data_IF_153564518577
#
_entry.id   IF_153564518577
#
_cell.length_a   1.000
_cell.length_b   1.000
_cell.length_c   1.000
_cell.angle_alpha   90.00
_cell.angle_beta   90.00
_cell.angle_gamma   90.00
#
_symmetry.space_group_name_H-M   'P 1'
#
loop_
_entity.id
_entity.type
_entity.pdbx_description
1 polymer ?
#
# COMPACT_ATOMS: atom_id res chain seq x y z
N UNK A 1 -25.97 -23.67 23.96
CA UNK A 1 -24.79 -24.55 24.40
C UNK A 1 -23.69 -23.89 24.08
N UNK A 2 -23.26 -23.23 24.87
CA UNK A 2 -22.10 -22.09 24.57
C UNK A 2 -20.76 -22.67 25.05
N UNK A 3 -20.03 -23.81 24.34
CA UNK A 3 -18.87 -24.25 24.66
C UNK A 3 -17.90 -23.27 25.01
N UNK A 4 -17.22 -23.03 26.48
CA UNK A 4 -16.00 -23.03 27.02
C UNK A 4 -15.08 -22.42 26.46
N UNK A 5 -15.02 -21.09 25.53
CA UNK A 5 -13.64 -20.71 24.94
C UNK A 5 -13.10 -20.93 25.52
N UNK A 6 -11.90 -21.16 25.06
CA UNK A 6 -10.83 -21.58 25.54
C UNK A 6 -9.82 -20.42 25.77
N UNK A 7 -9.29 -19.89 26.81
CA UNK A 7 -8.58 -18.79 26.89
C UNK A 7 -7.62 -18.24 25.37
N UNK A 8 -7.24 -19.37 25.03
CA UNK A 8 -6.47 -19.11 23.58
C UNK A 8 -7.58 -18.14 22.38
N UNK A 9 -8.38 -18.78 22.56
CA UNK A 9 -9.37 -18.64 21.08
C UNK A 9 -10.03 -17.04 21.71
N UNK A 10 -10.35 -16.60 22.97
CA UNK A 10 -10.58 -15.15 23.52
C UNK A 10 -10.07 -13.86 23.21
N UNK A 11 -8.55 -14.63 23.68
CA UNK A 11 -7.36 -14.00 23.14
C UNK A 11 -7.13 -12.96 21.51
N UNK A 12 -7.69 -14.58 20.76
CA UNK A 12 -7.27 -14.18 19.45
C UNK A 12 -8.61 -13.86 18.98
N UNK A 13 -9.62 -13.84 18.99
CA UNK A 13 -10.70 -12.73 18.91
C UNK A 13 -10.75 -11.35 19.08
N UNK A 14 -10.16 -11.44 20.57
CA UNK A 14 -9.87 -10.05 21.04
C UNK A 14 -9.21 -9.00 19.68
N UNK A 15 -7.96 -10.07 19.13
CA UNK A 15 -6.79 -9.54 18.75
C UNK A 15 -7.76 -9.15 17.37
N UNK A 16 -8.74 -9.81 16.64
CA UNK A 16 -9.26 -9.61 15.29
C UNK A 16 -10.39 -8.47 15.60
N UNK A 17 -11.01 -8.19 16.44
CA UNK A 17 -11.83 -7.21 16.88
C UNK A 17 -11.21 -6.29 17.00
N UNK A 18 -9.65 -6.21 17.17
CA UNK A 18 -9.01 -4.75 17.07
C UNK A 18 -8.59 -4.41 15.57
N UNK A 19 -8.44 -5.28 14.55
CA UNK A 19 -8.12 -4.65 13.28
C UNK A 19 -9.33 -3.74 12.38
N UNK A 20 -8.63 -3.09 11.90
CA UNK A 20 -9.54 -2.48 10.54
C UNK A 20 -10.48 -3.85 9.85
N UNK A 21 -11.25 -2.78 9.31
CA UNK A 21 -12.37 -3.44 7.99
C UNK A 21 -12.79 -4.27 8.86
N UNK A 22 -13.57 -4.29 10.18
CA UNK A 22 -14.02 -5.19 10.71
C UNK A 22 -14.14 -6.80 10.76
N UNK A 23 -12.53 -7.06 10.96
CA UNK A 23 -12.11 -8.05 9.98
C UNK A 23 -12.32 -9.30 11.46
N UNK A 24 -13.06 -9.28 12.33
CA UNK A 24 -14.18 -9.88 13.20
C UNK A 24 -15.79 -10.87 12.56
N UNK A 25 -15.70 -10.12 11.96
CA UNK A 25 -17.51 -10.29 10.76
C UNK A 25 -17.01 -11.45 10.30
N UNK A 26 -15.67 -11.38 9.42
CA UNK A 26 -15.58 -12.03 8.43
C UNK A 26 -14.12 -13.16 8.30
N UNK A 27 -14.00 -13.09 9.61
CA UNK A 27 -12.52 -14.35 9.96
C UNK A 27 -12.85 -15.21 11.09
N UNK A 28 -13.83 -14.70 11.90
CA UNK A 28 -14.32 -14.85 13.40
C UNK A 28 -14.32 -16.82 12.89
N UNK A 29 -15.21 -16.85 12.24
CA UNK A 29 -15.42 -18.83 11.73
C UNK A 29 -14.01 -19.48 11.60
N UNK A 30 -13.33 -19.06 10.59
CA UNK A 30 -12.12 -19.63 10.40
C UNK A 30 -11.30 -19.56 11.26
N UNK A 31 -11.09 -18.64 12.52
CA UNK A 31 -10.40 -19.01 13.64
C UNK A 31 -11.32 -19.80 14.71
N UNK A 32 -12.46 -20.16 14.42
CA UNK A 32 -12.82 -20.83 15.47
C UNK A 32 -13.20 -22.31 14.80
N UNK A 33 -12.92 -22.87 13.69
CA UNK A 33 -12.98 -23.96 13.25
C UNK A 33 -11.46 -24.57 13.35
N UNK A 34 -10.72 -23.32 13.40
CA UNK A 34 -8.99 -23.60 13.69
C UNK A 34 -8.67 -23.86 15.33
N UNK A 35 -9.32 -23.43 15.77
CA UNK A 35 -8.88 -23.93 17.35
C UNK A 35 -9.95 -24.82 17.76
N UNK A 36 -10.92 -25.62 17.46
CA UNK A 36 -11.65 -27.18 17.13
C UNK A 36 -11.05 -27.70 16.71
N UNK A 37 -10.16 -27.36 15.62
CA UNK A 37 -9.53 -28.95 15.00
C UNK A 37 -8.37 -28.86 15.22
N UNK A 38 -7.45 -27.98 15.85
CA UNK A 38 -5.87 -27.72 16.62
C UNK A 38 -5.68 -29.30 17.37
N UNK A 39 -6.53 -29.13 18.39
CA UNK A 39 -6.45 -30.46 19.08
C UNK A 39 -6.49 -32.00 18.68
N UNK A 40 -6.81 -32.22 18.00
CA UNK A 40 -7.07 -33.10 17.08
C UNK A 40 -6.03 -33.72 16.16
N UNK A 41 -4.91 -32.09 15.91
CA UNK A 41 -4.16 -32.40 14.51
C UNK A 41 -2.86 -33.20 15.61
N UNK A 42 -2.28 -33.99 14.37
CA UNK A 42 -0.38 -34.07 14.75
C UNK A 42 0.50 -32.68 15.18
N UNK A 43 1.31 -33.05 15.60
CA UNK A 43 2.56 -32.06 15.87
C UNK A 43 2.77 -31.69 14.47
N UNK A 44 2.92 -32.12 13.38
CA UNK A 44 3.64 -32.17 11.86
C UNK A 44 2.70 -30.98 11.38
N UNK A 45 1.14 -31.28 12.02
CA UNK A 45 0.21 -30.89 11.05
C UNK A 45 -0.14 -29.21 11.60
N UNK A 46 0.12 -29.42 12.87
CA UNK A 46 0.26 -27.77 13.36
C UNK A 46 0.96 -26.73 13.26
N UNK A 47 2.57 -27.59 12.76
CA UNK A 47 3.50 -26.49 12.82
C UNK A 47 3.26 -26.21 11.05
N UNK A 48 2.71 -26.95 10.79
CA UNK A 48 2.52 -26.56 9.21
C UNK A 48 1.32 -25.68 8.35
N UNK A 49 0.37 -25.60 10.02
CA UNK A 49 -0.52 -24.56 9.90
C UNK A 49 0.27 -22.64 10.42
N UNK A 50 0.69 -22.97 11.34
CA UNK A 50 1.23 -21.86 12.10
C UNK A 50 1.82 -21.09 11.33
N UNK A 51 2.24 -21.06 10.41
CA UNK A 51 2.46 -19.75 9.60
C UNK A 51 0.89 -19.22 9.28
N UNK A 52 0.09 -19.65 8.53
CA UNK A 52 -1.45 -18.76 7.72
C UNK A 52 -1.82 -18.97 9.28
N UNK A 53 -2.00 -19.36 10.14
CA UNK A 53 -2.65 -18.77 11.17
C UNK A 53 -2.29 -17.50 12.04
N UNK A 54 -0.86 -17.55 12.45
CA UNK A 54 -0.19 -16.52 12.33
C UNK A 54 -0.66 -15.14 11.51
N UNK A 55 -0.40 -15.02 9.94
CA UNK A 55 -0.76 -14.47 9.11
C UNK A 55 -1.93 -14.22 9.37
N UNK A 56 -2.90 -14.82 9.79
CA UNK A 56 -4.80 -14.62 10.24
C UNK A 56 -4.53 -13.06 10.97
N UNK A 57 -3.73 -12.54 12.18
CA UNK A 57 -3.68 -11.35 12.82
C UNK A 57 -2.47 -10.64 11.57
N UNK A 58 -2.70 -10.30 10.91
CA UNK A 58 -1.38 -9.36 10.15
C UNK A 58 -2.63 -8.66 9.75
N UNK A 59 -2.39 -7.18 10.04
CA UNK A 59 -3.07 -6.26 8.37
C UNK A 59 -3.40 -6.46 7.21
N UNK A 60 -4.97 -6.99 6.83
CA UNK A 60 -5.31 -7.73 5.75
C UNK A 60 -4.81 -6.70 4.30
N UNK A 61 -3.87 -5.19 4.40
CA UNK A 61 -2.99 -4.76 3.12
C UNK A 61 -1.83 -5.41 3.04
N UNK A 62 -1.22 -5.80 4.05
CA UNK A 62 0.09 -6.95 3.74
C UNK A 62 -0.44 -8.15 3.35
N UNK A 63 -1.27 -8.61 3.44
CA UNK A 63 -1.99 -10.30 2.98
C UNK A 63 -1.48 -10.24 1.66
N UNK A 64 -0.73 -11.34 0.75
CA UNK A 64 0.02 -11.13 -0.58
C UNK A 64 -1.09 -12.28 -1.24
N UNK A 65 -2.11 -12.74 -0.33
CA UNK A 65 -3.52 -13.52 -1.03
C UNK A 65 -4.53 -13.39 -0.25
N UNK A 66 -5.22 -14.07 -0.53
CA UNK A 66 -6.79 -14.44 0.51
C UNK A 66 -5.81 -15.15 1.71
N UNK A 67 -5.48 -14.89 2.55
CA UNK A 67 -4.80 -16.02 3.72
C UNK A 67 -6.09 -16.85 4.15
N UNK A 68 -7.11 -16.02 4.32
CA UNK A 68 -8.42 -17.17 5.16
C UNK A 68 -8.87 -18.25 4.44
N UNK A 69 -9.06 -17.66 3.09
CA UNK A 69 -9.46 -19.22 2.15
C UNK A 69 -8.64 -19.88 2.31
N UNK A 70 -6.71 -19.80 1.97
CA UNK A 70 -5.74 -20.70 2.48
C UNK A 70 -5.68 -21.53 3.50
N UNK A 71 -6.18 -21.16 4.28
CA UNK A 71 -6.02 -21.80 5.88
C UNK A 71 -7.73 -22.34 6.11
N UNK A 72 -8.53 -22.31 5.48
CA UNK A 72 -9.80 -23.09 5.27
C UNK A 72 -9.31 -24.07 4.94
N UNK A 73 -9.31 -23.91 3.37
CA UNK A 73 -9.04 -25.25 2.55
C UNK A 73 -8.09 -26.03 2.82
N UNK A 74 -6.97 -26.03 4.03
CA UNK A 74 -5.89 -26.74 4.48
C UNK A 74 -6.62 -27.20 5.98
N UNK A 75 -8.01 -26.76 6.11
CA UNK A 75 -8.30 -27.29 7.58
C UNK A 75 -9.30 -28.43 7.30
N UNK A 76 -9.57 -27.96 5.85
CA UNK A 76 -10.81 -28.71 5.20
C UNK A 76 -10.32 -29.82 4.86
N UNK A 77 -8.83 -30.07 4.84
CA UNK A 77 -8.44 -31.01 4.24
C UNK A 77 -7.83 -31.88 5.39
N UNK A 78 -7.11 -31.25 6.30
CA UNK A 78 -6.87 -32.37 7.80
C UNK A 78 -8.37 -32.66 8.76
N UNK A 79 -9.28 -31.92 8.76
CA UNK A 79 -10.33 -32.40 9.55
C UNK A 79 -11.01 -33.56 8.35
N UNK A 80 -10.99 -33.83 7.63
CA UNK A 80 -10.99 -35.17 6.61
C UNK A 80 -10.18 -35.96 7.17
N UNK A 81 -9.23 -36.08 7.29
CA UNK A 81 -7.60 -36.44 7.73
C UNK A 81 -6.63 -36.72 6.96
N UNK A 82 -7.19 -36.18 6.01
CA UNK A 82 -6.39 -36.57 4.35
C UNK A 82 -4.97 -35.72 5.27
N UNK A 83 -3.46 -35.86 4.33
CA UNK A 83 -2.38 -35.04 4.19
C UNK A 83 -2.67 -34.06 3.19
N UNK A 84 -1.97 -32.74 3.20
CA UNK A 84 -1.96 -31.47 2.25
C UNK A 84 -1.39 -32.23 1.13
N UNK A 85 -2.13 -31.49 0.28
CA UNK A 85 -1.64 -32.17 -1.28
C UNK A 85 -0.38 -31.04 -1.74
N UNK A 86 0.07 -31.43 -2.98
CA UNK A 86 1.58 -30.55 -3.11
C UNK A 86 1.40 -29.06 -3.38
N UNK A 87 0.30 -28.68 -3.50
CA UNK A 87 0.36 -27.15 -3.97
C UNK A 87 -0.33 -26.22 -2.69
N UNK A 88 -1.23 -27.05 -1.73
CA UNK A 88 -0.77 -26.59 -0.43
C UNK A 88 0.70 -26.38 0.36
N UNK A 89 1.80 -27.53 -0.02
CA UNK A 89 2.17 -27.35 0.53
C UNK A 89 3.24 -26.65 -0.12
N UNK A 90 3.01 -26.51 -1.11
CA UNK A 90 4.12 -25.63 -2.25
C UNK A 90 4.02 -23.78 -1.51
N UNK A 91 2.54 -23.89 -1.32
CA UNK A 91 1.97 -22.41 -0.60
C UNK A 91 2.90 -21.99 1.06
N UNK A 92 2.70 -22.91 1.62
CA UNK A 92 2.95 -23.10 2.76
C UNK A 92 4.91 -22.50 2.78
N UNK A 93 5.43 -23.53 1.86
CA UNK A 93 6.60 -23.30 2.05
C UNK A 93 7.41 -21.89 0.94
N UNK A 94 6.64 -21.20 0.40
CA UNK A 94 6.98 -19.62 -0.34
C UNK A 94 6.30 -18.59 0.45
N UNK A 95 5.39 -19.02 1.33
CA UNK A 95 4.89 -17.92 2.38
C UNK A 95 5.86 -17.29 3.45
N UNK A 96 6.43 -16.01 3.24
CA UNK A 96 7.22 -15.62 3.78
C UNK A 96 6.72 -15.60 5.18
N UNK A 97 7.80 -15.41 6.47
CA UNK A 97 7.40 -15.46 7.76
C UNK A 97 6.36 -13.88 7.88
N UNK A 98 5.57 -14.11 8.81
CA UNK A 98 4.91 -12.61 8.88
C UNK A 98 5.46 -11.17 9.18
N UNK A 99 5.11 -10.32 8.96
CA UNK A 99 5.63 -8.77 9.50
C UNK A 99 5.93 -8.40 10.81
N UNK A 100 6.79 -8.40 12.14
CA UNK A 100 7.42 -7.51 13.05
C UNK A 100 5.91 -6.97 13.65
N UNK A 101 5.89 -6.94 14.91
CA UNK A 101 4.55 -6.37 15.58
C UNK A 101 4.94 -5.22 15.43
N UNK A 102 6.32 -4.42 15.44
CA UNK A 102 5.80 -2.51 15.26
C UNK A 102 5.71 -2.48 13.68
N UNK A 103 5.84 -3.33 12.80
CA UNK A 103 5.11 -2.76 11.53
C UNK A 103 3.87 -2.99 11.50
N UNK A 104 3.70 -4.27 11.93
CA UNK A 104 1.91 -4.62 12.23
C UNK A 104 0.95 -3.16 12.60
N UNK A 105 1.30 -2.94 14.14
CA UNK A 105 1.09 -2.08 14.46
C UNK A 105 0.89 -0.94 13.80
N UNK A 106 2.05 -0.10 13.22
CA UNK A 106 2.16 1.38 12.60
C UNK A 106 0.63 1.09 11.19
N UNK A 107 0.88 -0.13 11.00
CA UNK A 107 0.12 -0.24 9.33
C UNK A 107 -1.38 -0.55 9.87
N UNK A 108 -1.99 -1.26 11.19
CA UNK A 108 -3.07 -1.17 11.66
C UNK A 108 -3.55 0.08 11.95
N UNK A 109 -2.95 0.69 12.20
CA UNK A 109 -3.06 2.67 12.49
C UNK A 109 -3.86 2.81 11.21
N UNK A 110 -3.02 3.20 10.91
CA UNK A 110 -2.93 3.32 8.71
C UNK A 110 -4.53 3.25 7.94
N UNK A 111 -3.77 1.56 8.91
CA UNK A 111 -6.00 1.37 7.99
C UNK A 111 -7.17 1.39 8.74
N UNK A 112 -7.21 1.81 9.83
CA UNK A 112 -8.26 2.23 10.95
C UNK A 112 -8.82 3.56 10.75
N UNK A 113 -7.47 4.55 10.32
CA UNK A 113 -7.67 5.84 9.63
C UNK A 113 -8.64 5.48 8.08
N UNK A 114 -7.93 5.05 7.32
CA UNK A 114 -8.54 4.49 6.09
C UNK A 114 -9.98 4.44 6.34
N UNK A 115 -10.03 2.88 7.36
CA UNK A 115 -11.51 3.15 7.37
C UNK A 115 -12.60 3.66 7.66
N UNK A 116 -11.74 4.78 8.58
CA UNK A 116 -13.20 5.96 8.83
C UNK A 116 -12.95 7.01 7.87
N UNK A 117 -12.24 6.81 6.72
CA UNK A 117 -12.45 7.69 5.36
C UNK A 117 -11.49 8.57 5.87
N UNK A 118 -10.02 8.86 6.72
CA UNK A 118 -9.38 10.07 7.14
C UNK A 118 -8.31 9.51 6.70
N UNK A 119 -7.65 10.37 5.41
CA UNK A 119 -6.30 10.38 5.08
C UNK A 119 -5.91 11.22 5.04
N UNK A 120 -6.14 12.35 6.29
CA UNK A 120 -5.61 13.77 6.41
C UNK A 120 -3.59 13.47 7.04
N UNK A 121 -3.99 12.25 7.99
CA UNK A 121 -2.18 12.09 8.29
C UNK A 121 -1.30 11.58 6.75
N UNK A 122 -1.67 11.44 5.05
CA UNK A 122 -0.84 11.45 4.11
C UNK A 122 -0.87 12.30 3.05
N UNK A 123 -2.37 12.92 3.30
CA UNK A 123 -3.05 13.83 2.49
C UNK A 123 -2.98 15.47 3.17
N UNK A 124 -2.76 16.46 2.33
CA UNK A 124 -2.86 18.05 2.78
C UNK A 124 -3.89 18.62 2.10
N UNK A 125 -4.66 18.46 0.99
CA UNK A 125 -5.48 18.91 0.20
C UNK A 125 -7.02 18.67 0.31
N UNK A 126 -7.35 18.59 1.61
CA UNK A 126 -8.66 18.34 1.74
C UNK A 126 -9.55 19.13 1.31
N UNK A 127 -9.57 20.03 1.22
CA UNK A 127 -10.33 21.07 0.93
C UNK A 127 -10.70 21.00 -0.74
N UNK A 128 -9.89 20.57 -1.58
CA UNK A 128 -9.92 20.43 -3.06
C UNK A 128 -10.63 19.00 -3.37
N UNK A 129 -10.76 18.14 -2.36
CA UNK A 129 -11.50 17.10 -1.73
C UNK A 129 -13.29 17.35 -2.10
N UNK A 130 -13.07 18.11 -0.89
CA UNK A 130 -14.76 18.84 -0.10
C UNK A 130 -15.09 19.91 -1.42
N UNK A 131 -14.61 20.84 -2.05
CA UNK A 131 -15.21 21.26 -3.13
C UNK A 131 -15.59 20.43 -4.52
N UNK A 132 -14.66 19.37 -4.62
CA UNK A 132 -15.29 18.53 -5.76
C UNK A 132 -16.60 17.67 -5.33
N UNK A 133 -16.20 17.69 -3.82
CA UNK A 133 -17.90 16.55 -3.45
C UNK A 133 -18.81 17.38 -3.22
N UNK A 134 -18.75 18.67 -3.37
CA UNK A 134 -19.75 20.10 -3.16
C UNK A 134 -20.26 19.49 -3.97
N UNK A 135 -19.49 19.87 -5.99
CA UNK A 135 -19.95 20.08 -6.98
C UNK A 135 -21.08 18.83 -7.45
N UNK A 136 -20.06 17.49 -7.55
CA UNK A 136 -20.47 16.08 -7.56
C UNK A 136 -22.26 16.38 -6.61
N UNK A 137 -22.20 16.39 -5.71
CA UNK A 137 -23.56 15.89 -4.91
C UNK A 137 -24.47 16.82 -5.30
N UNK A 138 -24.38 18.07 -5.60
CA UNK A 138 -25.17 19.07 -6.15
C UNK A 138 -25.34 19.22 -7.81
N UNK A 139 -24.77 18.86 -8.83
CA UNK A 139 -24.83 17.98 -10.04
C UNK A 139 -26.40 17.34 -10.35
N UNK A 140 -26.61 18.30 -10.96
CA UNK A 140 -28.50 17.26 -11.75
C UNK A 140 -28.10 16.15 -12.72
N UNK A 141 -27.26 16.75 -13.83
CA UNK A 141 -26.93 15.27 -14.33
C UNK A 141 -26.30 13.74 -13.99
N UNK A 142 -25.42 14.17 -12.57
CA UNK A 142 -25.50 13.03 -12.29
C UNK A 142 -26.35 12.04 -11.88
N UNK A 143 -27.69 13.23 -11.05
CA UNK A 143 -28.44 12.44 -10.55
C UNK A 143 -29.34 11.72 -11.62
N UNK A 144 -30.01 12.83 -12.38
CA UNK A 144 -30.46 12.26 -13.77
C UNK A 144 -29.92 10.73 -14.31
N UNK A 145 -28.40 10.84 -14.05
CA UNK A 145 -27.63 9.66 -15.18
C UNK A 145 -28.44 8.07 -13.99
N UNK A 146 -27.76 8.76 -12.41
CA UNK A 146 -28.10 7.80 -11.66
C UNK A 146 -29.92 7.08 -11.62
N UNK A 147 -31.11 8.03 -11.96
CA UNK A 147 -32.10 7.97 -11.83
C UNK A 147 -32.42 6.37 -13.36
N UNK A 148 -31.71 7.12 -14.75
CA UNK A 148 -31.77 6.24 -15.87
C UNK A 148 -31.36 4.90 -15.29
N UNK A 149 -30.01 4.55 -14.61
CA UNK A 149 -29.40 3.55 -13.94
C UNK A 149 -30.66 2.64 -13.29
N UNK A 150 -31.09 3.50 -12.37
CA UNK A 150 -32.31 2.60 -11.29
C UNK A 150 -33.35 2.21 -12.46
N UNK A 151 -33.76 2.79 -12.86
CA UNK A 151 -34.98 2.74 -13.72
C UNK A 151 -34.59 1.17 -14.93
N UNK A 152 -33.83 0.86 -15.29
CA UNK A 152 -33.30 0.03 -16.14
C UNK A 152 -32.58 -1.43 -15.00
N UNK A 153 -31.94 -1.35 -14.11
CA UNK A 153 -31.38 -2.09 -13.23
C UNK A 153 -32.19 -2.29 -12.20
N UNK A 154 -32.59 -3.29 -11.03
CA UNK A 154 -32.60 -3.63 -9.97
C UNK A 154 -31.35 -3.44 -8.80
N UNK A 155 -30.86 -1.75 -8.31
CA UNK A 155 -29.46 -1.89 -8.25
C UNK A 155 -29.51 -2.14 -6.48
N UNK A 156 -30.41 -2.46 -5.86
CA UNK A 156 -30.49 -3.05 -4.53
C UNK A 156 -30.00 -4.47 -4.65
N UNK A 157 -30.52 -5.02 -5.25
CA UNK A 157 -29.73 -6.27 -5.69
C UNK A 157 -27.79 -6.22 -5.56
N UNK A 158 -27.38 -5.04 -6.09
CA UNK A 158 -26.09 -5.01 -6.26
C UNK A 158 -25.13 -4.52 -5.07
N UNK A 159 -26.23 -4.43 -3.69
CA UNK A 159 -25.51 -3.48 -2.47
C UNK A 159 -24.80 -4.49 -2.03
N UNK A 160 -23.63 -3.69 -1.03
CA UNK A 160 -22.92 -4.33 -0.08
C UNK A 160 -23.96 -4.70 1.71
N UNK A 161 -23.69 -5.07 2.38
CA UNK A 161 -24.20 -5.09 3.34
C UNK A 161 -24.11 -3.65 3.98
N UNK A 162 -23.40 -3.05 3.49
CA UNK A 162 -23.25 -1.05 3.85
C UNK A 162 -24.17 -0.58 2.71
N UNK A 163 -24.73 -1.18 1.77
CA UNK A 163 -25.49 -0.30 0.79
C UNK A 163 -24.69 0.43 -0.29
N UNK A 164 -23.57 0.10 0.17
CA UNK A 164 -22.62 0.70 -1.26
C UNK A 164 -22.33 -0.76 -2.44
N UNK A 165 -22.59 0.45 -3.50
CA UNK A 165 -22.20 -0.52 -5.04
C UNK A 165 -20.78 0.31 -5.49
N UNK A 166 -19.96 -0.77 -5.16
CA UNK A 166 -17.97 -0.15 -5.47
C UNK A 166 -18.08 -0.51 -7.18
N UNK A 167 -17.66 0.27 -8.00
CA UNK A 167 -16.57 0.13 -9.01
C UNK A 167 -16.29 -1.24 -8.74
N UNK A 168 -16.24 -1.62 -10.30
CA UNK A 168 -14.83 -2.74 -10.59
C UNK A 168 -13.30 -2.33 -10.66
N UNK A 169 -12.68 -2.35 -9.56
CA UNK A 169 -11.21 -1.94 -9.20
C UNK A 169 -10.98 -3.09 -10.47
N UNK A 170 -11.08 -3.27 -11.74
CA UNK A 170 -10.02 -4.08 -12.79
C UNK A 170 -8.96 -3.61 -12.92
N UNK A 171 -8.22 -2.30 -13.19
CA UNK A 171 -7.36 -2.58 -14.18
C UNK A 171 -5.94 -1.63 -13.37
N UNK A 172 -6.58 -1.32 -11.88
CA UNK A 172 -4.99 -0.61 -11.47
C UNK A 172 -3.76 -1.43 -11.73
N UNK A 173 -3.97 -2.72 -11.28
CA UNK A 173 -2.33 -3.05 -11.43
C UNK A 173 -2.71 -5.18 -11.53
N UNK A 174 -2.40 -4.98 -12.73
CA UNK A 174 -2.39 -6.45 -13.59
C UNK A 174 -4.08 -6.96 -14.01
N UNK A 175 -4.21 -7.05 -15.45
CA UNK A 175 -5.33 -6.98 -16.09
C UNK A 175 -5.04 -8.73 -15.83
N UNK A 176 -5.83 -9.75 -15.50
CA UNK A 176 -6.12 -11.25 -15.37
C UNK A 176 -6.93 -11.54 -17.10
N UNK A 177 -6.94 -12.59 -17.59
CA UNK A 177 -7.56 -12.57 -18.94
C UNK A 177 -8.79 -12.81 -19.40
N UNK A 178 -9.54 -12.69 -18.13
CA UNK A 178 -11.21 -12.59 -18.38
C UNK A 178 -11.67 -11.52 -18.47
N UNK A 179 -11.23 -10.28 -18.75
CA UNK A 179 -12.09 -9.03 -18.79
C UNK A 179 -13.16 -9.04 -20.07
N UNK A 180 -13.46 -10.03 -19.90
CA UNK A 180 -14.85 -10.01 -21.14
C UNK A 180 -16.00 -9.63 -20.91
N UNK A 181 -16.78 -8.36 -21.36
CA UNK A 181 -18.10 -8.01 -21.01
C UNK A 181 -19.36 -8.68 -21.87
N UNK A 182 -19.86 -9.67 -21.32
CA UNK A 182 -21.40 -10.16 -21.65
C UNK A 182 -22.73 -9.18 -21.68
N UNK A 183 -22.78 -8.37 -22.96
CA UNK A 183 -24.20 -7.60 -22.25
C UNK A 183 -25.01 -8.18 -22.33
N UNK A 184 -25.42 -9.57 -22.64
CA UNK A 184 -26.26 -10.54 -23.03
C UNK A 184 -26.81 -10.88 -21.02
N UNK A 185 -25.61 -11.00 -20.09
CA UNK A 185 -26.29 -11.49 -18.73
C UNK A 185 -25.72 -9.95 -18.18
N UNK A 186 -27.39 -10.04 -17.51
CA UNK A 186 -27.91 -8.61 -16.75
C UNK A 186 -26.82 -8.17 -15.72
N UNK A 187 -25.70 -8.85 -15.03
CA UNK A 187 -24.88 -8.65 -14.41
C UNK A 187 -23.94 -7.81 -14.76
N UNK A 188 -23.30 -8.84 -15.64
CA UNK A 188 -22.29 -7.95 -16.74
C UNK A 188 -22.62 -6.50 -17.45
N UNK A 189 -23.28 -6.61 -17.89
CA UNK A 189 -23.79 -5.00 -18.14
C UNK A 189 -24.18 -4.18 -17.27
N UNK A 190 -24.81 -4.55 -16.20
CA UNK A 190 -25.24 -3.42 -15.10
C UNK A 190 -23.35 -3.00 -14.52
N UNK A 191 -22.66 -4.19 -14.62
CA UNK A 191 -21.12 -3.99 -13.56
C UNK A 191 -20.64 -2.66 -14.88
N UNK A 192 -20.76 -2.81 -16.28
CA UNK A 192 -19.90 -2.01 -17.11
C UNK A 192 -20.99 -0.83 -16.94
N UNK A 193 -22.39 -0.64 -17.00
CA UNK A 193 -22.93 0.47 -17.15
C UNK A 193 -22.40 1.65 -15.63
N UNK A 194 -22.47 0.62 -14.31
CA UNK A 194 -21.96 1.23 -13.36
C UNK A 194 -20.63 1.66 -13.49
N UNK A 195 -19.65 0.74 -14.00
CA UNK A 195 -18.31 1.44 -13.95
C UNK A 195 -17.89 2.75 -15.60
N UNK A 196 -18.59 2.39 -16.24
CA UNK A 196 -18.65 3.77 -16.69
C UNK A 196 -19.22 5.01 -16.60
N UNK A 197 -20.60 4.67 -15.28
CA UNK A 197 -20.47 5.96 -14.97
C UNK A 197 -19.60 6.74 -13.69
N UNK A 198 -19.02 5.17 -13.23
CA UNK A 198 -18.12 5.92 -11.80
C UNK A 198 -16.89 6.57 -12.62
N UNK A 199 -16.57 6.41 -13.77
CA UNK A 199 -15.56 6.45 -14.48
C UNK A 199 -15.71 8.16 -15.11
N UNK A 200 -17.17 8.25 -15.72
CA UNK A 200 -17.61 9.61 -16.11
C UNK A 200 -17.39 10.74 -14.65
N UNK A 201 -17.66 10.54 -14.02
CA UNK A 201 -17.74 11.36 -12.57
C UNK A 201 -16.92 10.72 -11.09
N UNK A 202 -15.86 10.53 -11.95
CA UNK A 202 -14.83 9.96 -10.88
C UNK A 202 -15.09 9.28 -9.45
N UNK A 203 -15.83 8.59 -9.34
CA UNK A 203 -16.58 8.08 -8.22
C UNK A 203 -15.98 6.67 -7.83
N UNK A 204 -15.87 6.40 -6.47
CA UNK A 204 -15.26 5.23 -5.91
C UNK A 204 -16.65 4.28 -6.43
N UNK A 205 -17.87 4.48 -6.21
CA UNK A 205 -19.25 4.52 -6.20
C UNK A 205 -20.29 5.04 -5.56
N UNK A 206 -21.20 4.36 -5.04
CA UNK A 206 -22.63 4.97 -4.91
C UNK A 206 -22.93 4.11 -3.42
N UNK A 207 -23.25 5.09 -2.60
CA UNK A 207 -23.82 4.40 -1.24
C UNK A 207 -25.27 5.20 -1.26
N UNK A 208 -25.97 4.01 -1.28
CA UNK A 208 -27.56 4.63 -1.67
C UNK A 208 -28.01 5.51 -2.65
N UNK A 209 -28.08 6.85 -2.57
CA UNK A 209 -28.08 7.47 -3.59
C UNK A 209 -27.30 8.79 -3.45
N UNK A 210 -26.36 8.35 -2.37
CA UNK A 210 -25.17 9.48 -2.08
C UNK A 210 -23.93 9.27 -3.37
N UNK A 211 -23.01 9.59 -3.84
CA UNK A 211 -21.94 9.91 -4.71
C UNK A 211 -20.78 9.90 -3.81
N UNK A 212 -19.82 8.73 -3.91
CA UNK A 212 -19.05 8.58 -3.34
C UNK A 212 -17.94 9.03 -4.48
N UNK A 213 -16.90 9.81 -3.90
CA UNK A 213 -16.23 10.95 -4.71
C UNK A 213 -14.57 9.42 -4.11
N UNK A 214 -13.41 9.50 -5.80
CA UNK A 214 -12.82 8.93 -5.79
C UNK A 214 -11.58 9.94 -4.48
N UNK A 215 -10.86 9.38 -3.87
CA UNK A 215 -10.10 10.45 -2.69
C UNK A 215 -8.50 10.27 -3.06
N UNK A 216 -7.60 11.26 -3.10
CA UNK A 216 -6.30 11.18 -3.12
C UNK A 216 -5.63 10.39 -1.65
N UNK A 217 -5.13 9.13 -2.33
CA UNK A 217 -5.02 7.71 -1.37
C UNK A 217 -3.45 7.29 -1.58
N UNK A 218 -3.31 6.90 -0.73
CA UNK A 218 -2.12 5.95 0.23
C UNK A 218 -3.00 4.74 0.70
N UNK A 219 -1.80 3.80 -0.40
CA UNK A 219 -2.03 2.17 -0.11
C UNK A 219 -0.97 1.40 0.15
N UNK A 220 -0.65 0.87 1.57
CA UNK A 220 0.52 -0.25 1.74
C UNK A 220 -0.67 -1.31 1.37
N UNK A 221 0.53 -2.11 0.50
CA UNK A 221 0.31 -3.58 -0.23
C UNK A 221 1.43 -4.56 0.03
N UNK A 222 1.19 -5.57 0.01
CA UNK A 222 2.37 -6.90 0.40
C UNK A 222 4.09 -6.02 -0.40
N UNK A 223 2.96 -5.85 -1.88
CA UNK A 223 4.34 -5.75 -2.88
C UNK A 223 5.24 -4.15 -2.35
N UNK A 224 4.54 -2.94 -2.04
CA UNK A 224 5.10 -1.77 -2.19
C UNK A 224 4.30 -1.17 -1.31
N UNK A 225 4.44 0.40 -1.59
CA UNK A 225 3.73 1.68 -1.41
C UNK A 225 2.90 1.76 -2.77
N UNK A 226 1.65 2.03 -2.93
CA UNK A 226 0.41 3.15 -3.84
C UNK A 226 -0.28 4.04 -3.63
N UNK A 227 -0.14 5.41 -4.53
CA UNK A 227 -0.49 6.87 -4.22
C UNK A 227 -1.14 6.49 -5.29
N UNK A 228 -2.26 6.78 -4.97
CA UNK A 228 -3.65 6.82 -6.07
C UNK A 228 -4.00 7.90 -6.57
N UNK A 229 -3.66 8.82 -7.82
CA UNK A 229 -4.21 10.16 -7.79
C UNK A 229 -5.46 9.93 -8.62
N UNK A 230 -6.74 10.54 -8.21
CA UNK A 230 -7.90 10.81 -9.17
C UNK A 230 -7.73 11.94 -10.92
N UNK A 231 -8.34 11.71 -11.55
CA UNK A 231 -7.93 12.30 -12.97
C UNK A 231 -8.87 14.28 -12.31
N UNK A 232 -9.68 14.16 -11.63
CA UNK A 232 -10.16 15.03 -11.57
C UNK A 232 -9.07 15.79 -10.38
N UNK A 233 -8.36 15.41 -10.13
CA UNK A 233 -6.74 16.17 -9.38
C UNK A 233 -5.96 16.85 -9.58
N UNK A 234 -5.41 17.73 -9.85
CA UNK A 234 -4.03 18.62 -10.34
C UNK A 234 -3.34 18.53 -9.37
N UNK A 235 -2.60 17.38 -9.23
CA UNK A 235 -1.81 16.79 -8.25
C UNK A 235 -0.19 17.98 -8.35
N UNK A 236 0.17 18.50 -6.79
CA UNK A 236 1.04 18.91 -6.81
C UNK A 236 1.76 17.95 -5.31
N UNK A 237 2.92 17.61 -5.88
CA UNK A 237 3.89 16.72 -4.40
C UNK A 237 4.09 17.31 -3.42
N UNK A 238 3.94 18.63 -3.60
CA UNK A 238 4.41 19.63 -1.72
C UNK A 238 3.22 19.75 -1.51
N UNK A 239 2.63 20.23 -1.85
CA UNK A 239 1.34 20.94 -1.20
C UNK A 239 0.47 19.66 -0.85
N UNK A 240 -0.05 18.44 -1.61
CA UNK A 240 -0.70 17.87 -1.46
C UNK A 240 -0.64 16.44 -0.85
N UNK A 241 0.73 15.99 -0.70
CA UNK A 241 0.91 15.04 0.05
C UNK A 241 1.94 14.91 0.95
N UNK A 242 1.97 14.17 2.74
CA UNK A 242 3.09 14.75 2.99
C UNK A 242 4.00 13.91 3.13
N UNK A 243 4.68 13.73 2.15
CA UNK A 243 5.62 12.91 1.68
C UNK A 243 6.80 11.96 2.92
N UNK A 244 6.83 12.76 3.91
CA UNK A 244 7.51 12.59 5.06
C UNK A 244 6.98 11.39 6.21
N UNK A 245 5.49 11.49 6.07
CA UNK A 245 4.58 10.65 6.57
C UNK A 245 4.82 9.23 5.68
N UNK A 246 4.79 9.40 4.28
CA UNK A 246 4.87 7.95 2.88
C UNK A 246 6.09 7.62 3.07
N UNK A 247 6.89 8.07 3.49
CA UNK A 247 7.97 7.64 3.59
C UNK A 247 8.29 6.95 4.62
N UNK A 248 8.06 7.24 6.18
CA UNK A 248 8.26 7.00 7.56
C UNK A 248 7.13 5.37 7.38
N UNK A 249 5.83 5.63 6.39
CA UNK A 249 5.20 4.03 6.33
C UNK A 249 5.81 3.24 5.40
N UNK A 250 6.87 3.52 4.33
CA UNK A 250 7.24 2.80 3.71
C UNK A 250 8.22 2.41 3.97
N UNK A 251 9.13 2.80 4.96
CA UNK A 251 10.82 2.82 5.63
C UNK A 251 10.49 1.48 6.55
N UNK A 252 9.45 1.44 7.30
CA UNK A 252 9.02 0.74 8.23
C UNK A 252 9.11 -0.85 8.16
N UNK A 253 8.72 -0.97 6.88
CA UNK A 253 8.47 -2.67 6.47
C UNK A 253 10.01 -2.52 5.34
N UNK A 254 10.76 -1.82 4.93
CA UNK A 254 11.94 -1.93 4.83
C UNK A 254 13.32 -1.90 5.07
N UNK A 255 13.36 -2.15 6.67
CA UNK A 255 14.63 -1.97 7.19
C UNK A 255 15.93 -1.99 5.95
N UNK A 256 17.07 -1.53 5.72
CA UNK A 256 18.26 -1.72 5.06
C UNK A 256 18.20 -2.08 3.49
N UNK A 257 17.02 -1.98 3.10
CA UNK A 257 17.37 -2.13 1.56
C UNK A 257 17.75 -0.93 0.69
N UNK A 258 17.92 -0.24 1.11
CA UNK A 258 18.73 0.98 0.23
C UNK A 258 19.83 1.09 0.97
N UNK A 259 20.41 0.60 2.17
CA UNK A 259 21.87 1.05 2.72
C UNK A 259 23.21 1.09 2.09
N UNK A 260 23.50 -0.22 1.30
CA UNK A 260 24.97 -0.25 1.29
C UNK A 260 25.41 0.52 0.06
N UNK A 261 25.02 0.54 -1.13
CA UNK A 261 25.22 0.87 -2.53
C UNK A 261 24.98 2.36 -2.24
N UNK A 262 24.41 3.08 -1.60
CA UNK A 262 23.76 4.88 -1.16
C UNK A 262 24.51 4.96 -0.11
N UNK A 263 25.01 4.63 0.92
CA UNK A 263 26.20 4.69 1.67
C UNK A 263 27.59 4.75 1.12
N UNK A 264 27.84 3.72 0.27
CA UNK A 264 29.38 3.76 -0.05
C UNK A 264 29.57 4.24 -1.21
N UNK A 265 28.39 5.29 -1.58
CA UNK A 265 28.43 6.11 -2.98
C UNK A 265 28.10 8.02 -1.98
N UNK A 266 27.83 7.62 -0.73
CA UNK A 266 27.94 8.50 -0.11
C UNK A 266 29.35 8.40 0.72
N UNK A 267 29.78 7.68 1.40
CA UNK A 267 31.21 7.95 1.98
C UNK A 267 32.63 8.38 0.71
N UNK A 268 32.05 7.60 -0.73
CA UNK A 268 32.69 8.07 -1.52
C UNK A 268 33.02 9.29 -2.10
N UNK A 269 31.50 9.84 -1.73
CA UNK A 269 31.51 11.29 -1.99
C UNK A 269 31.59 12.53 -0.99
N UNK A 270 32.34 11.97 0.63
CA UNK A 270 32.54 12.44 1.36
C UNK A 270 33.82 12.94 1.55
N UNK A 271 34.77 11.78 1.09
CA UNK A 271 35.86 11.73 0.59
C UNK A 271 36.60 12.78 -0.26
N UNK A 272 35.82 12.42 -1.74
CA UNK A 272 35.57 13.18 -2.57
C UNK A 272 35.82 15.14 -2.56
N UNK A 273 34.55 15.48 -1.46
CA UNK A 273 34.32 16.37 -0.93
C UNK A 273 35.73 17.25 -0.04
N UNK A 274 36.26 16.43 1.00
CA UNK A 274 37.06 16.39 1.99
C UNK A 274 38.61 16.94 1.07
N UNK A 275 38.72 15.66 0.00
CA UNK A 275 39.87 15.93 -1.17
C UNK A 275 39.77 17.72 -1.51
N UNK A 276 38.36 17.71 -2.51
CA UNK A 276 38.37 18.99 -2.97
C UNK A 276 38.42 20.16 -2.29
N UNK A 277 38.21 19.95 -0.87
CA UNK A 277 38.27 21.15 -0.09
C UNK A 277 39.89 21.77 0.55
N UNK A 278 41.29 20.65 0.42
CA UNK A 278 42.65 20.57 0.23
C UNK A 278 42.71 21.08 -1.10
N UNK A 279 42.01 20.23 -1.95
CA UNK A 279 42.51 20.97 -3.44
C UNK A 279 42.21 22.48 -4.21
N UNK A 280 41.14 23.22 -2.86
CA UNK A 280 40.66 24.29 -3.40
C UNK A 280 41.41 25.25 -2.40
N UNK A 281 42.54 24.70 -1.18
CA UNK A 281 43.18 25.77 -0.72
C UNK A 281 44.52 25.30 -1.16
N UNK A 282 44.89 24.30 -1.81
CA UNK A 282 46.40 24.54 -2.76
C UNK A 282 46.25 25.33 -3.64
N UNK A 283 45.43 25.08 -4.49
CA UNK A 283 44.42 26.10 -6.04
C UNK A 283 44.80 27.13 -5.57
N UNK A 284 44.54 27.81 -4.35
CA UNK A 284 44.33 29.32 -3.90
C UNK A 284 46.02 29.46 -3.43
N UNK A 285 46.79 28.82 -2.82
CA UNK A 285 48.55 28.95 -2.48
C UNK A 285 48.88 29.39 -4.02
N UNK A 286 48.37 28.21 -4.84
CA UNK A 286 48.87 28.05 -5.94
C UNK A 286 48.34 29.30 -7.01
N UNK A 287 47.89 30.56 -6.72
CA UNK A 287 46.95 31.68 -7.81
C UNK A 287 46.71 31.19 -8.21
N UNK A 288 45.58 29.98 -8.67
CA UNK A 288 45.13 29.24 -10.08
C UNK A 288 43.69 29.73 -9.89
N UNK A 289 43.08 30.18 -11.13
CA UNK A 289 42.27 31.11 -11.64
C UNK A 289 41.47 30.19 -12.80
N UNK A 290 40.14 30.25 -12.57
CA UNK A 290 39.36 30.43 -14.00
C UNK A 290 39.38 29.02 -14.16
N UNK A 291 39.80 28.86 -15.88
CA UNK A 291 39.96 27.42 -16.47
C UNK A 291 41.12 26.77 -15.64
N UNK A 292 42.20 26.94 -15.65
CA UNK A 292 43.58 26.10 -14.74
C UNK A 292 43.13 26.18 -13.42
N UNK A 293 42.39 26.65 -12.68
CA UNK A 293 41.37 26.12 -11.26
C UNK A 293 40.92 25.07 -11.39
N UNK A 294 39.82 24.97 -12.62
CA UNK A 294 38.69 23.98 -12.96
C UNK A 294 39.22 22.85 -13.37
N UNK A 295 40.97 22.74 -14.21
CA UNK A 295 41.73 21.49 -14.74
C UNK A 295 42.41 21.09 -13.75
N UNK A 296 42.60 21.31 -12.99
CA UNK A 296 43.46 21.16 -11.35
C UNK A 296 42.77 20.45 -10.87
N UNK A 297 41.30 20.51 -10.39
CA UNK A 297 40.43 20.22 -9.43
C UNK A 297 40.01 19.31 -9.85
N UNK A 298 39.72 18.84 -11.22
CA UNK A 298 39.34 17.96 -11.83
C UNK A 298 40.70 16.98 -11.79
N UNK A 299 41.54 17.17 -11.68
CA UNK A 299 42.83 15.95 -12.10
C UNK A 299 43.10 15.87 -11.00
N UNK A 300 42.93 16.36 -9.61
CA UNK A 300 43.10 16.17 -8.27
C UNK A 300 42.22 15.51 -7.51
N UNK A 301 40.81 15.22 -8.21
CA UNK A 301 39.32 14.52 -7.65
C UNK A 301 39.72 12.77 -9.13
N UNK A 302 40.82 12.99 -9.94
CA UNK A 302 41.07 12.07 -10.76
C UNK A 302 39.55 11.95 -11.78
N UNK A 303 39.02 13.30 -11.92
CA UNK A 303 37.82 13.24 -12.76
C UNK A 303 37.99 13.87 -13.89
N UNK A 304 37.87 13.69 -15.75
CA UNK A 304 37.92 14.27 -16.45
C UNK A 304 37.47 15.90 -16.42
N UNK A 305 38.88 16.42 -17.08
CA UNK A 305 38.88 17.85 -17.22
C UNK A 305 37.59 18.41 -17.36
N UNK A 306 36.77 17.35 -18.54
CA UNK A 306 35.56 18.52 -19.06
C UNK A 306 34.37 18.02 -18.36
N UNK A 307 34.41 17.62 -16.94
CA UNK A 307 33.24 17.70 -16.20
C UNK A 307 32.64 19.04 -15.82
N UNK A 308 31.39 18.63 -15.48
CA UNK A 308 31.15 20.39 -15.65
C UNK A 308 31.69 20.77 -14.78
N UNK A 309 31.52 22.22 -14.26
CA UNK A 309 31.43 22.90 -12.63
C UNK A 309 30.77 22.98 -11.46
N UNK A 310 29.24 22.91 -12.32
CA UNK A 310 28.51 22.65 -11.53
C UNK A 310 28.57 21.40 -10.92
N UNK A 311 28.89 19.98 -11.23
CA UNK A 311 29.73 19.09 -10.51
C UNK A 311 30.29 19.11 -9.34
N UNK A 312 31.37 20.08 -9.49
CA UNK A 312 32.02 20.95 -8.00
C UNK A 312 31.21 21.54 -7.28
N UNK A 313 30.95 22.76 -8.27
CA UNK A 313 29.73 23.07 -7.24
C UNK A 313 28.49 22.64 -5.97
N UNK A 314 28.05 21.35 -6.90
CA UNK A 314 27.14 20.35 -6.26
C UNK A 314 27.74 20.26 -4.96
N UNK A 315 29.17 19.23 -5.10
CA UNK A 315 29.99 18.54 -4.13
C UNK A 315 30.33 19.68 -3.00
N UNK A 316 30.74 20.82 -3.21
CA UNK A 316 30.92 22.14 -2.12
C UNK A 316 29.80 21.94 -1.62
N UNK A 317 28.33 22.61 -2.10
CA UNK A 317 27.31 22.73 -1.45
C UNK A 317 26.59 21.19 -0.28
N UNK A 318 27.00 20.02 -0.79
CA UNK A 318 26.10 19.20 -0.33
C UNK A 318 27.04 18.95 0.94
N UNK A 319 28.83 19.33 1.01
CA UNK A 319 29.67 19.30 2.34
C UNK A 319 29.62 20.17 3.07
N UNK A 320 29.01 21.55 2.68
CA UNK A 320 28.19 22.33 3.59
C UNK A 320 27.31 22.13 4.50
N UNK A 321 26.37 21.42 3.89
CA UNK A 321 25.35 21.45 4.62
C UNK A 321 25.37 20.03 5.31
N UNK A 322 26.62 19.10 6.09
CA UNK A 322 26.73 18.22 6.35
C UNK A 322 27.46 18.86 7.62
N UNK A 323 28.99 19.88 7.16
CA UNK A 323 29.71 20.59 7.78
C UNK A 323 29.23 21.89 7.97
N UNK A 324 28.13 22.43 8.64
CA UNK A 324 28.29 23.76 8.51
C UNK A 324 29.97 24.21 9.37
N UNK A 325 30.61 25.17 9.28
CA UNK A 325 31.60 25.85 9.93
C UNK A 325 30.99 26.33 11.20
#
# INVERSE_FOLDING_TARGET
MERALTNALRNDLQKLKARAFHRDEWAEEVLRHYHALRPKLNEAARQQLQPLYDWMFVPPTLWPFNIQDALEDCLATLEKRKRLNSRQHLLLELLPPPPGEAVCAVVAEHEHQIQQGRYEDTVRAQAKYSQMELAITTNPELRQQWERIKAVFNVAAYRDHKGVIRRTMGAERNLRPSFSVNLRRRDDAFRAVFDAFCLRWNLYGMQYDKPLLLKLSVNLTPYGTMIHIPAYWSFDRSRDIRWRAIGKLHRIRVPGRQGAALAEGFAQRMKEAEKLRQLDQKAARLGLKGLKKHEFLCKGLNWDVRTAPKRLTRLRDEFKKLFPL
#
